data_IF_371071150979
#
_entry.id   IF_371071150979
#
_cell.length_a   1.000
_cell.length_b   1.000
_cell.length_c   1.000
_cell.angle_alpha   90.00
_cell.angle_beta   90.00
_cell.angle_gamma   90.00
#
_symmetry.space_group_name_H-M   'P 1'
#
loop_
_entity.id
_entity.type
_entity.pdbx_description
1 polymer ?
#
# COMPACT_ATOMS: atom_id res chain seq x y z
N UNK A 1 9.38 3.11 -25.69
CA UNK A 1 7.86 3.17 -24.53
C UNK A 1 8.17 2.10 -23.72
N UNK A 2 9.33 1.82 -23.15
CA UNK A 2 9.77 0.67 -22.79
C UNK A 2 9.39 1.21 -21.10
N UNK A 3 9.53 2.52 -20.65
CA UNK A 3 9.14 2.76 -19.03
C UNK A 3 7.99 3.22 -18.55
N UNK A 4 6.97 3.28 -19.56
CA UNK A 4 5.94 3.20 -19.04
C UNK A 4 4.70 2.05 -19.19
N UNK A 5 5.41 1.29 -19.66
CA UNK A 5 5.04 -0.15 -19.39
C UNK A 5 5.07 -0.70 -17.86
N UNK A 6 6.86 -0.63 -18.17
CA UNK A 6 7.15 -0.97 -16.47
C UNK A 6 6.41 -0.37 -15.40
N UNK A 7 6.22 1.54 -15.18
CA UNK A 7 5.30 2.12 -14.42
C UNK A 7 4.21 1.36 -14.40
N UNK A 8 3.48 0.71 -15.62
CA UNK A 8 2.02 0.33 -15.35
C UNK A 8 2.02 -0.89 -14.37
N UNK A 9 3.27 -1.89 -15.23
CA UNK A 9 3.49 -3.26 -14.22
C UNK A 9 3.29 -2.42 -12.57
N UNK A 10 4.35 -1.56 -12.01
CA UNK A 10 4.48 -1.68 -10.90
C UNK A 10 3.26 -1.01 -10.14
N UNK A 11 2.63 -0.02 -11.07
CA UNK A 11 1.26 0.56 -9.96
C UNK A 11 0.47 -0.72 -10.59
N UNK A 12 0.39 -1.71 -11.18
CA UNK A 12 -0.32 -3.22 -10.88
C UNK A 12 -0.17 -3.74 -10.20
N UNK A 13 0.98 -4.10 -9.84
CA UNK A 13 1.44 -4.47 -8.69
C UNK A 13 1.57 -4.18 -6.92
N UNK A 14 0.92 -2.84 -7.17
CA UNK A 14 0.79 -2.34 -6.05
C UNK A 14 -0.60 -2.51 -5.50
N UNK A 15 -0.47 -3.29 -4.15
CA UNK A 15 -1.63 -3.75 -3.84
C UNK A 15 -2.80 -2.48 -3.62
N UNK A 16 -4.22 -2.60 -5.01
CA UNK A 16 -4.88 -1.84 -5.32
C UNK A 16 -4.87 -0.94 -3.83
N UNK A 17 -5.11 0.00 -4.51
CA UNK A 17 -5.07 1.36 -3.26
C UNK A 17 -6.18 1.77 -3.09
N UNK A 18 -7.47 1.17 -3.34
CA UNK A 18 -8.76 1.30 -3.51
C UNK A 18 -9.32 0.39 -2.63
N UNK A 19 -9.22 0.80 -1.04
CA UNK A 19 -10.23 0.41 0.19
C UNK A 19 -9.71 -0.94 0.86
N UNK A 20 -8.15 -1.72 0.27
CA UNK A 20 -7.97 -3.06 0.93
C UNK A 20 -6.58 -3.01 1.67
N UNK A 21 -6.88 -1.60 2.30
CA UNK A 21 -6.05 -1.44 3.63
C UNK A 21 -6.58 -2.32 4.87
N UNK A 22 -5.66 -3.62 5.29
CA UNK A 22 -5.77 -3.90 6.27
C UNK A 22 -6.30 -3.46 7.64
N UNK A 23 -7.03 -3.36 8.53
CA UNK A 23 -7.59 -2.61 9.41
C UNK A 23 -6.32 -2.62 10.67
N UNK A 24 -5.80 -3.76 10.62
CA UNK A 24 -4.44 -3.75 11.29
C UNK A 24 -3.42 -4.29 11.01
N UNK A 25 -2.00 -4.17 11.23
CA UNK A 25 -0.60 -4.27 10.89
C UNK A 25 -0.06 -5.04 11.46
N UNK A 26 0.94 -6.20 11.47
CA UNK A 26 1.10 -7.33 12.44
C UNK A 26 2.83 -6.55 12.66
N UNK A 27 2.96 -6.21 13.74
CA UNK A 27 4.11 -5.26 14.10
C UNK A 27 4.76 -6.10 15.25
N UNK A 28 5.77 -7.26 14.99
CA UNK A 28 6.75 -7.85 15.92
C UNK A 28 5.84 -8.82 16.52
N UNK A 29 5.18 -9.51 15.36
CA UNK A 29 3.87 -10.34 15.87
C UNK A 29 2.70 -9.97 16.86
N UNK A 30 2.57 -8.93 16.68
CA UNK A 30 1.29 -7.85 17.36
C UNK A 30 0.07 -7.26 16.44
N UNK A 31 -1.20 -7.59 16.38
CA UNK A 31 -1.54 -6.85 15.90
C UNK A 31 -1.76 -5.49 15.93
N UNK A 32 -1.60 -4.52 15.16
CA UNK A 32 -1.51 -2.90 15.61
C UNK A 32 -2.78 -2.24 14.80
N UNK A 33 -3.51 -1.70 15.12
CA UNK A 33 -4.61 -0.82 14.54
C UNK A 33 -3.75 0.00 13.13
N UNK A 34 -3.89 0.30 12.10
CA UNK A 34 -3.65 1.30 11.35
C UNK A 34 -4.38 2.30 11.71
N UNK A 35 -3.35 3.61 12.11
CA UNK A 35 -3.66 5.10 12.31
C UNK A 35 -3.71 5.42 10.95
N UNK A 36 -4.83 6.08 10.49
CA UNK A 36 -4.63 6.70 9.47
C UNK A 36 -4.30 8.35 9.57
N UNK A 37 -3.22 9.06 8.62
CA UNK A 37 -2.99 10.26 8.75
C UNK A 37 -1.36 10.70 9.08
N UNK A 38 -0.41 10.07 9.47
CA UNK A 38 0.59 9.92 9.27
C UNK A 38 1.48 10.54 8.20
N UNK A 39 1.38 9.97 6.94
CA UNK A 39 1.75 10.24 5.12
C UNK A 39 0.82 11.32 4.67
N UNK A 40 0.42 12.48 4.44
CA UNK A 40 -0.27 13.53 4.06
C UNK A 40 0.81 14.52 3.79
N UNK A 41 1.83 14.64 2.86
CA UNK A 41 2.53 15.94 2.41
C UNK A 41 2.88 15.40 0.87
#
# INVERSE_FOLDING_TARGET
MAMAAAIKERMASQPAMNNARPPTVQIRGQPVAQKSGCCSS
#
